data_IF_904736581024
#
_entry.id   IF_904736581024
#
_cell.length_a   1.000
_cell.length_b   1.000
_cell.length_c   1.000
_cell.angle_alpha   90.00
_cell.angle_beta   90.00
_cell.angle_gamma   90.00
#
_symmetry.space_group_name_H-M   'P 1'
#
loop_
_entity.id
_entity.type
_entity.pdbx_description
1 polymer ?
#
# COMPACT_ATOMS: atom_id res chain seq x y z
N UNK A 1 -7.32 -8.56 14.19
CA UNK A 1 -5.87 -8.45 14.64
C UNK A 1 -5.15 -9.27 15.34
N UNK A 2 -5.61 -9.97 16.49
CA UNK A 2 -5.44 -11.17 16.99
C UNK A 2 -4.80 -12.45 16.14
N UNK A 3 -4.61 -12.54 15.52
CA UNK A 3 -4.45 -13.64 14.52
C UNK A 3 -2.97 -13.85 14.01
N UNK A 4 -3.02 -12.50 13.89
CA UNK A 4 -1.71 -12.36 13.14
C UNK A 4 -0.30 -11.91 14.15
N UNK A 5 -0.51 -11.44 15.59
CA UNK A 5 0.36 -10.89 16.19
C UNK A 5 1.79 -11.44 16.44
N UNK A 6 1.32 -12.66 16.67
CA UNK A 6 1.94 -14.03 16.82
C UNK A 6 3.42 -14.28 15.88
N UNK A 7 2.59 -14.05 14.80
CA UNK A 7 3.88 -14.42 13.53
C UNK A 7 4.89 -13.56 13.99
N UNK A 8 5.85 -14.33 13.67
CA UNK A 8 7.38 -13.29 13.36
C UNK A 8 7.68 -12.55 12.54
N UNK A 9 6.96 -12.36 11.22
CA UNK A 9 6.81 -11.75 10.18
C UNK A 9 6.06 -10.28 10.41
N UNK A 10 4.71 -10.45 10.99
CA UNK A 10 3.89 -9.90 11.46
C UNK A 10 4.49 -8.65 12.38
N UNK A 11 5.57 -8.86 13.01
CA UNK A 11 6.12 -8.29 14.16
C UNK A 11 7.29 -7.11 13.27
N UNK A 12 7.90 -8.50 12.21
CA UNK A 12 8.90 -7.36 11.55
C UNK A 12 8.50 -6.68 10.99
N UNK A 13 7.33 -6.47 10.12
CA UNK A 13 6.24 -5.68 9.46
C UNK A 13 6.06 -4.69 10.31
N UNK A 14 5.62 -5.03 11.78
CA UNK A 14 4.74 -4.02 12.56
C UNK A 14 5.96 -2.54 12.70
N UNK A 15 7.57 -3.43 12.92
CA UNK A 15 8.62 -2.76 13.57
C UNK A 15 9.12 -1.55 12.68
N UNK A 16 8.91 -2.22 11.34
CA UNK A 16 9.05 -1.32 10.11
C UNK A 16 8.14 -0.24 10.17
N UNK A 17 6.52 -0.28 10.16
CA UNK A 17 5.89 0.49 9.82
C UNK A 17 6.02 1.39 10.99
N UNK A 18 6.15 1.12 12.44
CA UNK A 18 6.73 2.13 13.41
C UNK A 18 7.84 3.03 12.89
N UNK A 19 8.80 2.32 12.44
CA UNK A 19 10.10 3.30 11.78
C UNK A 19 9.61 4.18 11.14
N UNK A 20 8.54 3.88 9.93
CA UNK A 20 7.75 4.52 8.85
C UNK A 20 7.05 5.70 9.19
N UNK A 21 6.54 5.85 10.39
CA UNK A 21 5.92 6.69 10.95
C UNK A 21 6.49 7.67 11.84
N UNK A 22 7.61 7.48 11.96
CA UNK A 22 8.24 8.51 12.78
C UNK A 22 9.46 9.13 12.14
N UNK A 23 10.10 8.63 11.16
CA UNK A 23 11.00 9.37 10.27
C UNK A 23 10.35 9.74 8.86
N UNK A 24 11.14 11.17 8.25
CA UNK A 24 10.18 11.53 7.09
C UNK A 24 11.38 11.41 5.61
N UNK A 25 12.39 10.74 6.28
CA UNK A 25 13.67 9.93 5.61
C UNK A 25 13.44 8.32 4.66
N UNK A 26 11.83 8.08 5.12
CA UNK A 26 11.33 6.68 5.23
C UNK A 26 11.51 6.26 3.76
N UNK A 27 11.29 7.55 2.34
CA UNK A 27 11.70 6.86 1.32
C UNK A 27 13.01 6.62 0.87
N UNK A 28 14.05 6.84 1.45
CA UNK A 28 15.06 6.11 1.23
C UNK A 28 15.32 4.84 1.81
N UNK A 29 14.74 4.37 3.13
CA UNK A 29 14.60 3.23 3.38
C UNK A 29 14.05 1.96 2.71
N UNK A 30 12.76 2.55 1.93
CA UNK A 30 12.42 1.52 0.92
C UNK A 30 13.18 0.99 -0.02
N UNK A 31 14.11 2.18 -0.27
CA UNK A 31 15.31 1.39 -1.13
C UNK A 31 16.09 0.64 -0.62
N UNK A 32 16.59 1.09 0.55
CA UNK A 32 17.32 -0.31 1.00
C UNK A 32 17.01 -1.36 1.50
N UNK A 33 16.77 -2.13 0.11
CA UNK A 33 16.48 -3.42 0.13
C UNK A 33 16.04 -4.37 1.10
N UNK A 34 14.34 -4.89 0.46
CA UNK A 34 14.01 -5.99 0.69
C UNK A 34 14.01 -7.02 -0.50
N UNK A 35 15.11 -8.12 -0.05
CA UNK A 35 15.43 -8.77 -1.58
C UNK A 35 14.07 -9.95 -2.08
N UNK A 36 13.68 -10.13 -0.49
CA UNK A 36 13.06 -11.17 -0.61
C UNK A 36 11.44 -10.89 -0.95
N UNK A 37 10.43 -9.75 -1.08
CA UNK A 37 9.64 -9.22 -1.97
C UNK A 37 9.59 -8.33 -2.94
N UNK A 38 9.83 -8.46 -3.79
CA UNK A 38 10.00 -7.89 -4.95
C UNK A 38 8.74 -8.29 -6.05
N UNK A 39 7.98 -7.33 -6.89
CA UNK A 39 7.39 -8.03 -7.74
C UNK A 39 6.89 -6.84 -8.89
N UNK A 40 6.80 -7.02 -10.15
CA UNK A 40 5.97 -6.25 -11.04
C UNK A 40 5.13 -5.38 -10.59
N UNK A 41 5.33 -4.12 -10.14
CA UNK A 41 4.25 -3.27 -9.67
C UNK A 41 3.72 -1.89 -10.91
N UNK A 42 2.62 -1.96 -10.74
CA UNK A 42 1.83 -0.46 -12.01
C UNK A 42 3.08 1.10 -11.94
N UNK A 43 3.24 1.12 -11.10
CA UNK A 43 4.58 2.02 -10.68
C UNK A 43 3.78 3.52 -10.65
N UNK A 44 2.93 3.74 -11.21
CA UNK A 44 1.85 4.83 -10.58
C UNK A 44 0.19 4.43 -10.46
N UNK A 45 0.07 4.02 -8.83
CA UNK A 45 -1.14 3.74 -9.15
C UNK A 45 -2.10 4.81 -7.94
N UNK A 46 -2.02 5.88 -8.60
CA UNK A 46 -3.36 6.74 -8.74
C UNK A 46 -4.73 6.12 -8.97
N UNK A 47 -6.24 6.58 -8.72
CA UNK A 47 -7.40 5.52 -9.06
C UNK A 47 -7.94 6.17 -10.57
N UNK A 48 -7.16 7.07 -11.32
CA UNK A 48 -7.67 7.51 -12.59
C UNK A 48 -7.04 6.63 -13.33
N UNK A 49 -5.83 5.80 -13.08
CA UNK A 49 -5.50 4.67 -13.96
C UNK A 49 -6.45 3.05 -13.45
N UNK A 50 -7.28 3.24 -12.76
CA UNK A 50 -8.34 1.88 -12.56
C UNK A 50 -9.49 2.22 -12.81
N UNK A 51 -9.77 1.24 -13.34
CA UNK A 51 -11.43 0.97 -13.80
C UNK A 51 -12.24 0.27 -13.12
N UNK A 52 -13.04 0.91 -12.70
CA UNK A 52 -13.82 -0.65 -11.83
C UNK A 52 -14.68 -0.79 -12.84
N UNK A 53 -15.49 -2.13 -12.65
CA UNK A 53 -17.10 -2.53 -13.14
C UNK A 53 -18.08 -2.24 -12.17
N UNK A 54 -19.17 -1.88 -12.67
CA UNK A 54 -20.09 -2.01 -10.77
C UNK A 54 -21.22 -2.58 -11.77
N UNK A 55 -22.19 -3.14 -10.79
CA UNK A 55 -23.26 -4.31 -11.05
C UNK A 55 -24.83 -3.39 -11.32
N UNK A 56 -25.05 -3.82 -11.18
CA UNK A 56 -26.72 -2.91 -11.07
C UNK A 56 -27.25 -2.65 -10.52
N UNK A 57 -26.57 -2.69 -9.24
CA UNK A 57 -26.99 -2.40 -7.98
C UNK A 57 -26.30 -0.82 -7.33
N UNK A 58 -25.02 -0.50 -8.58
CA UNK A 58 -23.90 -0.13 -8.07
C UNK A 58 -23.11 -0.29 -7.56
N UNK A 59 -22.75 -1.44 -6.96
CA UNK A 59 -21.45 -2.22 -6.40
C UNK A 59 -20.56 -2.25 -7.22
N UNK A 60 -19.44 -2.38 -6.80
CA UNK A 60 -17.93 -2.14 -7.18
C UNK A 60 -17.77 -3.89 -6.72
N UNK A 61 -17.46 -4.67 -8.54
CA UNK A 61 -17.42 -5.99 -8.64
C UNK A 61 -16.39 -6.48 -9.57
N UNK A 62 -15.78 -5.76 -10.23
CA UNK A 62 -14.74 -5.97 -10.74
C UNK A 62 -13.51 -4.86 -11.12
N UNK A 63 -12.48 -4.69 -10.85
CA UNK A 63 -11.16 -3.91 -11.26
C UNK A 63 -10.51 -4.34 -12.51
N UNK A 64 -9.92 -3.01 -13.27
CA UNK A 64 -8.85 -3.16 -14.42
C UNK A 64 -8.08 -2.05 -13.86
N UNK A 65 -6.79 -2.22 -13.92
CA UNK A 65 -5.56 -1.81 -13.94
C UNK A 65 -5.54 -1.16 -15.56
N UNK A 66 -5.17 0.15 -15.83
CA UNK A 66 -4.64 0.49 -17.05
C UNK A 66 -3.87 1.65 -17.07
N UNK A 67 -2.90 1.63 -18.22
CA UNK A 67 -1.16 2.83 -17.88
C UNK A 67 -0.54 2.16 -17.21
N UNK A 68 0.72 0.92 -17.68
CA UNK A 68 1.66 0.52 -17.35
C UNK A 68 2.85 1.63 -18.00
N UNK A 69 2.79 2.46 -18.67
CA UNK A 69 3.98 2.97 -18.76
C UNK A 69 5.29 3.15 -17.76
N UNK A 70 5.03 3.27 -16.47
CA UNK A 70 6.03 3.66 -15.19
C UNK A 70 6.15 2.15 -14.85
N UNK A 71 5.88 0.53 -15.22
CA UNK A 71 6.25 -0.59 -14.58
C UNK A 71 7.45 -0.22 -14.17
N UNK A 72 7.17 -0.77 -12.22
CA UNK A 72 8.29 -1.12 -11.75
C UNK A 72 8.75 -2.23 -11.15
N UNK A 73 9.81 -2.88 -11.00
CA UNK A 73 10.44 -4.31 -10.28
C UNK A 73 10.54 -3.66 -8.53
N UNK A 74 9.86 -3.80 -7.87
CA UNK A 74 10.59 -3.03 -6.70
C UNK A 74 9.25 -4.02 -5.57
N UNK A 75 9.22 -3.69 -4.16
CA UNK A 75 8.29 -4.12 -3.03
C UNK A 75 7.05 -4.00 -3.42
N UNK A 76 6.04 -4.72 -3.49
CA UNK A 76 4.36 -4.43 -3.92
C UNK A 76 3.93 -3.32 -2.65
N UNK A 77 4.61 -3.41 -1.43
CA UNK A 77 4.01 -2.53 -0.43
C UNK A 77 4.30 -1.16 -0.92
N UNK A 78 5.53 -0.34 -1.46
CA UNK A 78 5.68 0.17 -2.15
C UNK A 78 4.64 1.11 -2.60
N UNK A 79 3.95 0.14 -3.80
CA UNK A 79 2.81 0.12 -4.54
C UNK A 79 1.48 0.55 -3.77
N UNK A 80 1.31 -0.22 -2.62
CA UNK A 80 0.02 -0.34 -1.59
C UNK A 80 0.08 1.27 -0.48
N UNK A 81 1.09 1.38 -0.30
CA UNK A 81 2.00 2.77 0.58
C UNK A 81 1.49 4.15 -0.74
N UNK A 82 1.96 4.31 -1.75
CA UNK A 82 1.84 5.54 -2.59
C UNK A 82 0.38 5.31 -3.13
N UNK A 83 -0.31 4.36 -3.38
CA UNK A 83 -1.73 4.13 -3.53
C UNK A 83 -2.97 4.60 -2.48
N UNK A 84 -2.19 4.36 -1.31
CA UNK A 84 -2.99 5.04 -0.07
C UNK A 84 -3.17 6.44 -0.04
N UNK A 85 -1.20 6.72 -0.08
CA UNK A 85 -0.85 8.01 0.03
C UNK A 85 -2.13 9.23 -0.83
N UNK A 86 -1.83 8.74 -1.98
CA UNK A 86 -2.77 9.49 -2.98
C UNK A 86 -4.26 9.37 -2.96
N UNK A 87 -4.24 8.36 -2.52
CA UNK A 87 -5.75 8.12 -3.22
C UNK A 87 -6.79 8.05 -1.86
N UNK A 88 -6.13 8.34 -1.01
CA UNK A 88 -7.02 8.32 0.34
C UNK A 88 -7.85 9.76 0.50
N UNK A 89 -9.46 9.44 1.14
CA UNK A 89 -9.72 10.81 1.14
C UNK A 89 -9.16 11.79 2.19
N UNK A 90 -9.06 12.81 1.97
CA UNK A 90 -8.29 13.75 3.30
C UNK A 90 -8.57 13.51 4.51
N UNK A 91 -10.02 14.08 5.16
CA UNK A 91 -10.47 13.26 6.13
C UNK A 91 -9.66 12.01 6.66
N UNK A 92 -9.54 10.71 5.79
CA UNK A 92 -8.85 9.51 6.66
C UNK A 92 -7.04 9.95 6.99
N UNK A 93 -6.74 10.92 6.09
CA UNK A 93 -5.32 11.23 5.70
C UNK A 93 -5.18 12.06 7.31
N UNK A 94 -6.18 12.74 7.37
CA UNK A 94 -5.62 13.63 8.82
C UNK A 94 -6.01 13.07 10.45
N UNK A 95 -7.16 11.66 10.23
CA UNK A 95 -7.59 11.36 11.68
C UNK A 95 -7.02 10.16 11.65
N UNK A 96 -6.74 9.31 10.78
CA UNK A 96 -6.90 7.91 10.98
C UNK A 96 -5.51 7.39 9.96
N UNK A 97 -4.64 8.21 9.51
CA UNK A 97 -3.42 7.85 8.64
C UNK A 97 -2.45 6.50 9.30
N UNK A 98 -2.22 6.46 10.47
CA UNK A 98 -1.52 5.27 11.35
C UNK A 98 -2.26 3.94 11.07
N UNK A 99 -3.71 3.84 11.55
CA UNK A 99 -4.68 2.52 11.26
C UNK A 99 -4.57 2.40 9.52
N UNK A 100 -4.47 3.17 8.85
CA UNK A 100 -4.48 2.59 7.76
C UNK A 100 -3.14 2.39 6.97
N UNK A 101 -1.85 2.87 7.72
CA UNK A 101 -0.68 2.31 7.17
C UNK A 101 -0.48 0.79 7.67
N UNK A 102 -0.67 0.39 9.74
CA UNK A 102 -0.86 -0.31 9.88
C UNK A 102 -1.69 -1.49 9.20
N UNK A 103 -3.04 -1.42 8.87
CA UNK A 103 -3.88 -2.27 7.84
C UNK A 103 -3.22 -2.77 7.27
N UNK A 104 -2.65 -1.72 5.92
CA UNK A 104 -2.27 -1.83 4.87
C UNK A 104 -1.05 -2.91 4.69
N UNK A 105 0.13 -2.57 5.63
CA UNK A 105 1.18 -3.36 5.51
C UNK A 105 0.84 -4.97 5.90
N UNK A 106 -0.23 -5.42 6.36
CA UNK A 106 -0.73 -7.03 7.39
C UNK A 106 -1.43 -7.76 6.16
N UNK A 107 -2.04 -7.34 5.33
CA UNK A 107 -2.93 -7.80 4.06
C UNK A 107 -1.64 -8.60 2.75
#
# INVERSE_FOLDING_TARGET
AAFLEDKPKYQECLEVINDFRDKPLTWYVFQKETPHMKALTQGDPWCTNMMFKYNSEGEVVNVKLIDFQNLKFVSPVEELLIFTLVSAHPAVKETSLNDLYISTVIL
#
